data_IF_776343372212
#
_entry.id   IF_776343372212
#
_cell.length_a   1.000
_cell.length_b   1.000
_cell.length_c   1.000
_cell.angle_alpha   90.00
_cell.angle_beta   90.00
_cell.angle_gamma   90.00
#
_symmetry.space_group_name_H-M   'P 1'
#
loop_
_entity.id
_entity.type
_entity.pdbx_description
1 polymer ?
#
# COMPACT_ATOMS: atom_id res chain seq x y z
N UNK A 1 18.88 -44.36 -16.93
CA UNK A 1 18.64 -42.83 -17.45
C UNK A 1 17.55 -42.75 -17.31
N UNK A 2 16.33 -42.61 -15.92
CA UNK A 2 15.11 -43.03 -15.87
C UNK A 2 14.55 -41.97 -14.43
N UNK A 3 15.61 -41.08 -13.76
CA UNK A 3 14.98 -40.07 -12.89
C UNK A 3 14.75 -38.60 -13.33
N UNK A 4 14.99 -38.26 -14.51
CA UNK A 4 15.73 -36.66 -15.22
C UNK A 4 13.54 -36.11 -15.49
N UNK A 5 12.40 -37.11 -15.42
CA UNK A 5 11.49 -37.05 -16.14
C UNK A 5 10.26 -36.97 -15.21
N UNK A 6 11.02 -37.10 -13.83
CA UNK A 6 9.94 -36.67 -12.21
C UNK A 6 9.90 -34.61 -12.28
N UNK A 7 11.27 -34.76 -12.41
CA UNK A 7 11.67 -33.22 -12.06
C UNK A 7 10.73 -32.04 -12.75
N UNK A 8 10.25 -32.79 -14.24
CA UNK A 8 9.46 -31.88 -15.17
C UNK A 8 8.36 -32.16 -14.85
N UNK A 9 7.84 -32.59 -14.56
CA UNK A 9 6.32 -33.56 -13.90
C UNK A 9 5.99 -31.97 -13.06
N UNK A 10 6.60 -31.63 -11.99
CA UNK A 10 6.06 -30.85 -11.01
C UNK A 10 6.53 -29.21 -11.16
N UNK A 11 6.78 -29.12 -12.37
CA UNK A 11 6.90 -27.73 -13.32
C UNK A 11 5.22 -27.14 -14.01
N UNK A 12 4.14 -27.54 -13.39
CA UNK A 12 2.97 -26.83 -14.33
C UNK A 12 1.60 -27.12 -13.45
N UNK A 13 1.75 -27.58 -11.81
CA UNK A 13 0.25 -28.15 -11.49
C UNK A 13 0.03 -27.12 -10.22
N UNK A 14 0.73 -25.64 -9.99
CA UNK A 14 0.86 -24.91 -9.03
C UNK A 14 -0.75 -24.26 -9.11
N UNK A 15 -1.64 -24.56 -9.63
CA UNK A 15 -2.89 -24.18 -10.24
C UNK A 15 -3.94 -23.57 -8.91
N UNK A 16 -2.66 -23.57 -7.65
CA UNK A 16 -3.71 -23.36 -6.47
C UNK A 16 -3.34 -21.84 -5.51
N UNK A 17 -2.32 -20.90 -6.20
CA UNK A 17 -1.82 -19.78 -5.31
C UNK A 17 -2.67 -18.54 -5.62
N UNK A 18 -3.11 -18.56 -6.90
CA UNK A 18 -4.18 -17.03 -7.20
C UNK A 18 -5.47 -17.04 -6.27
N UNK A 19 -6.38 -17.98 -5.84
CA UNK A 19 -7.28 -17.76 -4.70
C UNK A 19 -6.73 -16.80 -3.41
N UNK A 20 -5.64 -17.93 -3.08
CA UNK A 20 -5.74 -17.45 -1.35
C UNK A 20 -4.52 -16.13 -1.41
N UNK A 21 -3.74 -15.69 -3.16
CA UNK A 21 -3.64 -14.43 -3.01
C UNK A 21 -4.24 -13.37 -3.37
N UNK A 22 -5.50 -13.80 -3.97
CA UNK A 22 -6.30 -13.12 -3.91
C UNK A 22 -7.54 -12.61 -2.28
N UNK A 23 -7.51 -13.87 -1.49
CA UNK A 23 -7.54 -13.38 -0.34
C UNK A 23 -6.84 -12.34 0.45
N UNK A 24 -5.84 -12.67 0.76
CA UNK A 24 -4.88 -12.25 0.92
C UNK A 24 -4.43 -10.55 0.95
N UNK A 25 -4.93 -10.31 -0.53
CA UNK A 25 -4.95 -9.32 -1.17
C UNK A 25 -6.03 -8.67 -0.87
N UNK A 26 -7.06 -8.68 -1.07
CA UNK A 26 -8.39 -8.27 -0.18
C UNK A 26 -8.11 -8.34 1.10
N UNK A 27 -8.01 -8.81 2.04
CA UNK A 27 -7.44 -8.42 3.32
C UNK A 27 -6.76 -7.16 3.62
N UNK A 28 -5.75 -7.45 2.97
CA UNK A 28 -4.84 -6.43 3.01
C UNK A 28 -5.40 -4.95 1.90
N UNK A 29 -6.34 -5.01 1.54
CA UNK A 29 -6.94 -3.76 0.71
C UNK A 29 -7.63 -3.19 1.60
N UNK A 30 -8.09 -3.79 2.67
CA UNK A 30 -9.50 -2.96 3.52
C UNK A 30 -8.75 -1.72 4.12
N UNK A 31 -9.48 -0.27 3.72
CA UNK A 31 -9.09 0.97 4.52
C UNK A 31 -9.02 1.14 5.82
N UNK A 32 -8.69 0.62 6.76
CA UNK A 32 -8.52 -0.10 7.83
C UNK A 32 -8.03 1.46 8.66
N UNK A 33 -8.21 1.62 9.86
CA UNK A 33 -8.39 2.62 10.75
C UNK A 33 -6.51 2.81 10.87
N UNK A 34 -6.06 1.69 10.69
CA UNK A 34 -4.63 1.53 11.41
C UNK A 34 -3.93 2.22 10.12
N UNK A 35 -4.34 1.93 8.94
CA UNK A 35 -3.44 3.01 7.46
C UNK A 35 -3.93 4.42 7.82
N UNK A 36 -5.01 5.01 7.88
CA UNK A 36 -5.02 6.19 8.14
C UNK A 36 -4.05 6.71 9.39
N UNK A 37 -4.03 6.18 10.69
CA UNK A 37 -3.26 6.75 11.62
C UNK A 37 -2.14 6.27 11.14
N UNK A 38 -1.17 5.06 10.86
CA UNK A 38 0.01 5.35 10.18
C UNK A 38 0.36 6.53 8.74
N UNK A 39 -0.14 6.72 8.12
CA UNK A 39 -0.80 7.99 7.31
C UNK A 39 -0.22 9.30 7.60
N UNK A 40 -1.15 9.40 8.96
CA UNK A 40 -1.19 11.00 9.72
C UNK A 40 -0.04 10.90 10.81
N UNK A 41 0.28 9.96 11.14
CA UNK A 41 1.68 9.96 12.16
C UNK A 41 3.12 9.98 10.88
N UNK A 42 2.96 9.79 10.38
CA UNK A 42 4.16 9.77 8.85
C UNK A 42 4.42 10.75 8.65
N UNK A 43 2.66 11.77 8.25
CA UNK A 43 2.97 12.89 7.66
C UNK A 43 3.62 13.83 8.93
N UNK A 44 3.30 13.95 10.04
CA UNK A 44 3.51 14.63 11.50
C UNK A 44 5.05 14.14 11.73
N UNK A 45 5.55 13.46 11.84
CA UNK A 45 6.69 12.88 12.10
C UNK A 45 7.42 13.98 10.70
N UNK A 46 7.50 13.23 9.54
CA UNK A 46 8.21 13.73 8.45
C UNK A 46 7.97 15.64 8.38
N UNK A 47 6.81 16.15 8.78
CA UNK A 47 6.95 17.87 8.92
C UNK A 47 8.02 18.10 10.27
N UNK A 48 7.89 17.51 11.36
CA UNK A 48 8.71 17.47 12.50
C UNK A 48 10.59 17.12 11.88
N UNK A 49 10.61 16.36 11.20
CA UNK A 49 11.49 16.27 10.63
C UNK A 49 12.34 16.97 9.60
N UNK A 50 11.34 18.07 9.04
CA UNK A 50 11.51 18.85 8.00
C UNK A 50 11.95 20.26 9.36
N UNK A 51 11.65 20.42 10.16
CA UNK A 51 11.49 21.29 11.25
C UNK A 51 12.86 21.08 11.59
N UNK A 52 13.33 20.00 12.29
CA UNK A 52 14.57 20.09 12.66
C UNK A 52 16.06 19.65 11.81
N UNK A 53 15.39 19.84 10.29
CA UNK A 53 16.62 20.20 9.31
C UNK A 53 17.19 18.93 9.40
N UNK A 54 16.60 17.13 9.80
CA UNK A 54 16.69 16.30 10.03
C UNK A 54 16.30 14.74 8.85
N UNK A 55 17.30 14.83 7.87
CA UNK A 55 17.03 13.61 6.71
C UNK A 55 16.90 12.74 7.27
N UNK A 56 17.58 12.30 8.94
CA UNK A 56 17.15 10.56 9.26
C UNK A 56 16.12 10.78 9.10
N UNK A 57 15.08 11.48 10.24
CA UNK A 57 13.88 11.63 10.47
C UNK A 57 12.90 11.50 9.64
N UNK A 58 13.06 12.47 8.41
CA UNK A 58 12.24 12.25 7.23
C UNK A 58 12.12 10.77 6.41
N UNK A 59 13.16 10.22 6.30
CA UNK A 59 13.75 8.61 5.72
C UNK A 59 12.95 7.82 7.03
N UNK A 60 12.83 7.82 8.09
CA UNK A 60 12.10 6.77 9.26
C UNK A 60 10.45 7.46 9.03
N UNK A 61 10.16 8.39 8.53
CA UNK A 61 8.74 8.73 8.11
C UNK A 61 8.30 7.78 7.22
N UNK A 62 9.23 7.71 6.19
CA UNK A 62 8.96 7.21 4.88
C UNK A 62 9.04 5.29 5.27
N UNK A 63 9.86 5.12 6.01
CA UNK A 63 9.56 3.06 6.80
C UNK A 63 7.96 3.01 6.98
N UNK A 64 7.36 4.51 8.23
CA UNK A 64 6.52 4.30 8.95
C UNK A 64 4.93 3.81 7.60
N UNK A 65 4.79 4.84 6.63
CA UNK A 65 3.55 4.56 6.01
C UNK A 65 3.57 3.11 4.86
N UNK A 66 2.87 2.19 5.47
CA UNK A 66 2.70 0.87 4.22
C UNK A 66 1.86 1.42 3.47
N UNK A 67 1.98 2.27 2.44
CA UNK A 67 1.35 2.65 1.16
C UNK A 67 1.17 1.82 -0.19
N UNK A 68 2.14 0.70 0.17
CA UNK A 68 2.14 -0.56 -0.41
C UNK A 68 0.63 -1.25 -0.69
N UNK A 69 -0.21 -1.30 0.61
CA UNK A 69 -1.36 -2.30 0.72
C UNK A 69 -2.47 -1.60 -0.38
N UNK A 70 -2.82 -0.21 0.01
CA UNK A 70 -3.73 0.42 -0.97
C UNK A 70 -3.07 0.04 -2.29
N UNK A 71 -2.19 0.29 -2.92
CA UNK A 71 -1.57 0.32 -4.11
C UNK A 71 -1.65 -1.19 -4.88
N UNK A 72 -1.73 -2.05 -4.16
CA UNK A 72 -2.16 -3.60 -4.53
C UNK A 72 -3.46 -3.63 -4.88
N UNK A 73 -4.27 -3.05 -3.69
CA UNK A 73 -5.23 -3.22 -4.01
C UNK A 73 -5.72 -2.88 -4.88
N UNK A 74 -5.58 -1.32 -5.32
CA UNK A 74 -5.71 -0.66 -6.77
C UNK A 74 -5.55 -1.18 -8.21
N UNK A 75 -4.13 -1.90 -8.07
CA UNK A 75 -3.56 -2.62 -9.40
C UNK A 75 -4.59 -4.41 -9.58
N UNK A 76 -4.96 -4.50 -8.14
CA UNK A 76 -5.48 -5.79 -8.80
C UNK A 76 -7.50 -5.88 -9.30
N UNK A 77 -7.58 -4.61 -8.58
CA UNK A 77 -9.15 -3.76 -8.70
C UNK A 77 -9.16 -3.92 -10.69
N UNK A 78 -7.96 -3.36 -10.50
CA UNK A 78 -7.90 -2.74 -12.09
C UNK A 78 -7.61 -4.20 -13.10
N UNK A 79 -6.97 -5.35 -12.81
CA UNK A 79 -6.47 -6.63 -13.35
C UNK A 79 -8.13 -7.40 -13.42
N UNK A 80 -8.88 -7.27 -12.31
CA UNK A 80 -10.43 -7.83 -12.03
C UNK A 80 -11.39 -7.35 -12.85
N UNK A 81 -11.51 -5.61 -13.37
CA UNK A 81 -12.44 -5.21 -14.21
C UNK A 81 -13.53 -4.82 -13.09
N UNK A 82 -13.55 -4.85 -11.93
CA UNK A 82 -14.41 -4.39 -11.20
C UNK A 82 -14.40 -3.36 -11.13
N UNK A 83 -15.28 -2.37 -12.13
CA UNK A 83 -15.35 -0.84 -11.75
C UNK A 83 -15.83 -0.28 -10.34
N UNK A 84 -16.19 -0.97 -9.36
CA UNK A 84 -16.58 -0.70 -7.94
C UNK A 84 -16.03 -0.96 -7.11
N UNK A 85 -14.88 -1.67 -7.42
CA UNK A 85 -13.64 -1.73 -6.85
C UNK A 85 -12.64 -0.66 -6.49
N UNK A 86 -12.68 -0.68 -8.27
CA UNK A 86 -11.99 0.38 -9.07
C UNK A 86 -11.88 1.91 -8.65
N UNK A 87 -13.04 2.39 -8.29
CA UNK A 87 -13.55 3.35 -8.02
C UNK A 87 -13.19 3.49 -6.26
N UNK A 88 -13.39 2.66 -5.54
CA UNK A 88 -13.44 2.55 -4.08
C UNK A 88 -11.80 3.06 -4.02
N UNK A 89 -10.64 2.18 -4.43
CA UNK A 89 -9.35 2.42 -4.44
C UNK A 89 -8.82 3.77 -5.09
N UNK A 90 -9.70 4.02 -5.97
CA UNK A 90 -9.09 5.75 -6.54
C UNK A 90 -9.43 6.78 -5.51
N UNK A 91 -10.96 6.16 -4.73
CA UNK A 91 -11.05 7.35 -3.71
C UNK A 91 -9.88 7.45 -2.57
N UNK A 92 -9.82 6.15 -2.36
CA UNK A 92 -8.87 5.68 -1.59
C UNK A 92 -7.26 6.48 -1.55
N UNK A 93 -6.94 6.63 -2.06
CA UNK A 93 -5.87 7.04 -2.61
C UNK A 93 -6.31 8.83 -2.56
N UNK A 94 -6.75 8.74 -3.66
CA UNK A 94 -7.29 10.35 -3.51
C UNK A 94 -7.25 11.13 -2.14
N UNK A 95 -8.17 10.53 -1.15
CA UNK A 95 -8.24 10.90 0.04
C UNK A 95 -7.38 10.86 0.76
N UNK A 96 -6.62 10.34 0.30
CA UNK A 96 -5.09 10.36 1.27
C UNK A 96 -4.17 10.78 0.81
N UNK A 97 -4.18 11.20 -0.38
CA UNK A 97 -3.21 12.50 -1.10
C UNK A 97 -3.86 13.84 -0.66
N UNK A 98 -5.05 13.79 -0.93
CA UNK A 98 -6.09 15.20 -0.10
C UNK A 98 -5.25 15.67 1.46
N UNK A 99 -5.70 14.66 2.29
CA UNK A 99 -5.41 14.48 3.58
C UNK A 99 -4.33 15.10 3.67
N UNK A 100 -2.78 14.19 3.09
CA UNK A 100 -1.93 14.31 3.05
C UNK A 100 -1.20 15.92 2.66
N UNK A 101 -1.73 16.77 1.43
CA UNK A 101 -1.36 17.97 1.15
C UNK A 101 -2.12 18.87 2.27
N UNK A 102 -3.45 18.62 2.45
CA UNK A 102 -4.20 19.40 3.73
C UNK A 102 -3.32 19.13 4.88
N UNK A 103 -2.91 18.09 5.26
CA UNK A 103 -1.62 18.21 6.61
C UNK A 103 -0.58 18.93 6.49
N UNK A 104 0.15 19.17 5.33
CA UNK A 104 1.28 19.67 4.43
C UNK A 104 1.24 21.30 5.15
N UNK A 105 -0.17 21.68 3.72
CA UNK A 105 -0.66 23.02 4.10
C UNK A 105 -0.82 23.47 5.48
N UNK A 106 -1.86 22.73 6.38
CA UNK A 106 -1.76 23.08 7.74
C UNK A 106 -0.67 23.57 8.57
N UNK A 107 0.09 22.72 8.71
CA UNK A 107 1.48 22.57 8.77
C UNK A 107 2.51 23.58 8.57
N UNK A 108 2.36 23.76 7.25
CA UNK A 108 2.90 24.59 6.80
C UNK A 108 2.69 25.95 7.16
N UNK A 109 1.23 26.44 7.46
CA UNK A 109 0.55 27.86 8.09
C UNK A 109 0.58 27.97 9.66
N UNK A 110 0.95 26.93 10.11
CA UNK A 110 1.58 27.11 11.34
C UNK A 110 2.60 27.41 11.57
N UNK A 111 3.73 27.18 11.31
CA UNK A 111 5.21 27.47 11.24
C UNK A 111 5.68 28.76 10.59
#
# INVERSE_FOLDING_TARGET
>A
MRKTWRLFRNFGLDAIPIMRLRESLLQDSQLNLNYIVLIVSSCLIATFGLLLNSTAVIIGAMIIAPLMMPLRGFSFATLEGDSVLLRSSFLSIAVGTLMGVACSWLVGTVI
#
